data_IF_131806515976
#
_entry.id   IF_131806515976
#
_cell.length_a   1.000
_cell.length_b   1.000
_cell.length_c   1.000
_cell.angle_alpha   90.00
_cell.angle_beta   90.00
_cell.angle_gamma   90.00
#
_symmetry.space_group_name_H-M   'P 1'
#
loop_
_entity.id
_entity.type
_entity.pdbx_description
1 polymer ?
#
# COMPACT_ATOMS: atom_id res chain seq x y z
N UNK A 1 16.08 3.74 -17.30
CA UNK A 1 15.89 3.12 -16.11
C UNK A 1 14.86 1.62 -16.26
N UNK A 2 15.10 0.46 -15.86
CA UNK A 2 14.50 -0.53 -16.03
C UNK A 2 12.84 -0.33 -15.56
N UNK A 3 11.57 -0.43 -16.08
CA UNK A 3 10.58 -1.18 -15.35
C UNK A 3 10.91 -2.10 -14.28
N UNK A 4 9.55 -1.46 -13.34
CA UNK A 4 9.46 -2.43 -12.00
C UNK A 4 8.88 -3.21 -12.41
N UNK A 5 9.28 -4.83 -12.08
CA UNK A 5 8.77 -6.46 -12.20
C UNK A 5 7.45 -6.40 -11.75
N UNK A 6 7.03 -5.83 -10.45
CA UNK A 6 6.00 -5.78 -10.50
C UNK A 6 4.82 -4.91 -11.27
N UNK A 7 4.89 -3.60 -12.09
CA UNK A 7 4.46 -2.61 -12.10
C UNK A 7 3.84 -3.86 -13.37
N UNK A 8 5.28 -4.33 -14.48
CA UNK A 8 4.80 -5.17 -15.70
C UNK A 8 4.39 -6.20 -15.48
N UNK A 9 4.18 -6.55 -14.63
CA UNK A 9 2.70 -7.43 -14.04
C UNK A 9 1.79 -6.98 -13.73
N UNK A 10 1.33 -6.10 -12.95
CA UNK A 10 -0.05 -5.47 -13.19
C UNK A 10 -0.23 -4.98 -14.33
N UNK A 11 0.30 -4.43 -14.94
CA UNK A 11 -0.06 -4.30 -16.59
C UNK A 11 -1.04 -5.36 -17.47
N UNK A 12 -0.17 -6.64 -17.17
CA UNK A 12 -0.79 -7.71 -17.48
C UNK A 12 -1.77 -7.76 -17.01
N UNK A 13 -1.83 -8.06 -15.45
CA UNK A 13 -3.14 -8.49 -15.33
C UNK A 13 -4.50 -7.56 -14.77
N UNK A 14 -4.24 -6.86 -14.79
CA UNK A 14 -5.10 -5.27 -14.13
C UNK A 14 -6.05 -5.20 -15.58
N UNK A 15 -6.47 -6.18 -16.62
CA UNK A 15 -7.66 -6.00 -17.47
C UNK A 15 -8.22 -6.61 -16.81
N UNK A 16 -9.17 -7.05 -16.02
CA UNK A 16 -10.39 -7.17 -15.46
C UNK A 16 -9.96 -8.01 -14.00
N UNK A 17 -11.23 -8.10 -13.29
CA UNK A 17 -11.52 -8.31 -11.61
C UNK A 17 -10.65 -9.50 -10.95
N UNK A 18 -11.05 -10.57 -12.00
CA UNK A 18 -9.49 -12.07 -11.49
C UNK A 18 -8.21 -11.97 -11.64
N UNK A 19 -7.69 -10.96 -12.57
CA UNK A 19 -6.29 -10.59 -12.63
C UNK A 19 -5.77 -9.56 -11.85
N UNK A 20 -6.73 -8.62 -11.36
CA UNK A 20 -6.42 -7.67 -10.17
C UNK A 20 -6.51 -8.45 -8.65
N UNK A 21 -7.50 -9.69 -8.38
CA UNK A 21 -6.96 -10.51 -7.51
C UNK A 21 -5.77 -11.33 -7.95
N UNK A 22 -5.60 -12.25 -8.59
CA UNK A 22 -4.38 -12.76 -8.74
C UNK A 22 -3.28 -12.31 -8.64
N UNK A 23 -2.86 -10.95 -8.97
CA UNK A 23 -2.01 -9.77 -8.52
C UNK A 23 -1.99 -9.67 -6.82
N UNK A 24 -2.62 -9.29 -6.57
CA UNK A 24 -3.36 -8.86 -4.65
C UNK A 24 -3.41 -11.03 -4.28
N UNK A 25 -3.09 -11.92 -4.81
CA UNK A 25 -2.78 -13.02 -4.31
C UNK A 25 -1.11 -13.49 -4.05
N UNK A 26 -0.38 -12.82 -5.06
CA UNK A 26 0.55 -12.34 -5.39
C UNK A 26 1.65 -11.69 -4.04
N UNK A 27 1.03 -10.55 -3.87
CA UNK A 27 1.49 -9.82 -2.67
C UNK A 27 0.97 -10.14 -1.10
N UNK A 28 -0.43 -10.67 -1.34
CA UNK A 28 -0.46 -11.94 -0.09
C UNK A 28 0.32 -13.18 0.25
N UNK A 29 0.96 -13.91 -1.13
CA UNK A 29 2.37 -14.84 -1.46
C UNK A 29 3.27 -14.21 -0.63
N UNK A 30 3.58 -13.28 -0.98
CA UNK A 30 4.86 -12.57 -0.42
C UNK A 30 5.33 -12.53 1.24
N UNK A 31 3.79 -11.98 1.33
CA UNK A 31 3.85 -11.07 3.09
C UNK A 31 2.51 -11.66 3.57
N UNK A 32 1.81 -13.37 3.73
CA UNK A 32 1.27 -13.99 4.34
C UNK A 32 0.38 -13.22 5.44
N UNK A 33 0.90 -12.25 6.43
CA UNK A 33 0.25 -11.95 7.33
C UNK A 33 -0.82 -10.69 6.66
N UNK A 34 -0.53 -9.95 5.31
CA UNK A 34 -1.50 -9.61 4.75
C UNK A 34 -2.63 -9.91 4.39
N UNK A 35 -2.63 -11.24 4.51
CA UNK A 35 -4.04 -12.07 4.32
C UNK A 35 -5.13 -12.07 5.71
N UNK A 36 -4.74 -11.24 6.33
CA UNK A 36 -5.63 -10.83 7.87
C UNK A 36 -6.57 -9.77 7.24
N UNK A 37 -6.17 -8.57 6.28
CA UNK A 37 -7.05 -7.82 6.08
C UNK A 37 -7.58 -7.92 4.73
N UNK A 38 -7.04 -8.74 4.06
CA UNK A 38 -7.62 -9.36 2.04
C UNK A 38 -7.71 -7.83 1.46
N UNK A 39 -6.61 -7.63 1.74
CA UNK A 39 -6.14 -6.41 0.30
C UNK A 39 -6.25 -6.93 -0.70
N UNK A 40 -7.01 -5.78 -1.89
CA UNK A 40 -7.19 -5.89 -3.21
C UNK A 40 -6.54 -4.05 -4.18
N UNK A 41 -5.76 -4.90 -4.39
CA UNK A 41 -5.36 -3.92 -5.23
C UNK A 41 -6.34 -3.42 -6.23
N UNK A 42 -6.88 -1.99 -6.39
CA UNK A 42 -7.60 -1.45 -7.86
C UNK A 42 -7.10 -0.65 -8.55
N UNK A 43 -6.12 0.16 -8.16
CA UNK A 43 -4.89 0.63 -9.23
C UNK A 43 -3.68 0.97 -8.66
N UNK A 44 -2.80 0.46 -9.72
CA UNK A 44 -1.31 0.65 -9.55
C UNK A 44 -0.94 1.48 -10.61
N UNK A 45 0.07 2.49 -10.15
CA UNK A 45 0.67 3.36 -11.07
C UNK A 45 2.19 4.18 -10.66
N UNK A 46 3.40 4.24 -11.36
CA UNK A 46 4.25 4.82 -10.40
C UNK A 46 3.83 6.36 -9.79
N UNK A 47 4.18 5.97 -8.41
CA UNK A 47 3.79 7.18 -7.60
C UNK A 47 2.20 7.68 -7.12
N UNK A 48 1.95 6.34 -7.53
CA UNK A 48 0.01 6.19 -7.06
C UNK A 48 -0.25 4.93 -6.97
N UNK A 49 -1.04 4.28 -5.87
CA UNK A 49 -1.57 3.15 -5.69
C UNK A 49 -3.14 3.35 -4.36
N UNK A 50 -4.02 2.67 -5.34
CA UNK A 50 -5.36 2.56 -4.43
C UNK A 50 -5.67 0.81 -4.10
N UNK A 51 -5.68 0.45 -2.96
CA UNK A 51 -6.19 -0.74 -2.33
C UNK A 51 -7.40 -0.43 -1.50
N UNK A 52 -8.25 -1.51 -1.77
CA UNK A 52 -9.91 -1.90 -0.57
C UNK A 52 -9.51 -3.21 0.60
N UNK A 53 -9.98 -2.66 1.28
CA UNK A 53 -10.20 -3.83 2.64
C UNK A 53 -11.61 -4.11 2.85
N UNK A 54 -12.13 -5.20 2.80
CA UNK A 54 -13.63 -5.45 3.29
C UNK A 54 -13.59 -5.25 4.73
N UNK A 55 -14.90 -4.85 5.51
CA UNK A 55 -15.03 -5.12 7.14
C UNK A 55 -15.40 -6.71 7.27
N UNK A 56 -14.93 -7.50 7.84
CA UNK A 56 -15.30 -8.45 7.93
C UNK A 56 -15.07 -9.26 9.71
N UNK A 57 -15.47 -9.85 10.38
CA UNK A 57 -15.28 -10.25 11.55
C UNK A 57 -13.80 -10.49 12.11
N UNK A 58 -13.40 -10.81 11.13
CA UNK A 58 -11.55 -11.04 11.26
C UNK A 58 -10.57 -9.40 11.90
N UNK A 59 -11.50 -8.43 10.99
CA UNK A 59 -11.16 -6.92 11.59
C UNK A 59 -11.95 -5.94 12.40
N UNK A 60 -12.50 -6.78 12.74
CA UNK A 60 -13.57 -5.98 13.90
C UNK A 60 -12.64 -5.84 15.20
N UNK A 61 -12.90 -4.44 15.95
CA UNK A 61 -12.42 -4.41 17.04
C UNK A 61 -13.69 -4.36 18.19
N UNK A 62 -13.74 -4.29 19.34
CA UNK A 62 -14.38 -4.51 21.14
C UNK A 62 -15.74 -3.91 20.52
N UNK A 63 -15.19 -2.58 19.60
CA UNK A 63 -16.99 -1.69 19.17
C UNK A 63 -17.72 -2.13 17.99
N UNK A 64 -16.94 -3.05 17.22
CA UNK A 64 -17.77 -3.82 15.87
C UNK A 64 -17.15 -2.90 14.53
N UNK A 65 -16.00 -1.77 15.00
CA UNK A 65 -15.91 -1.23 14.16
C UNK A 65 -14.51 -1.74 13.14
N UNK A 66 -14.16 -1.30 11.88
CA UNK A 66 -12.64 -1.67 11.77
C UNK A 66 -11.64 -1.45 12.43
N UNK A 67 -10.74 -2.56 12.84
CA UNK A 67 -9.65 -2.35 13.85
C UNK A 67 -8.82 -1.46 13.46
N UNK A 68 -8.02 -0.68 14.27
CA UNK A 68 -7.05 -0.07 14.12
C UNK A 68 -5.68 -0.15 13.37
N UNK A 69 -5.21 -0.94 14.08
CA UNK A 69 -3.91 -2.27 13.55
C UNK A 69 -4.50 -3.04 12.19
N UNK A 70 -5.30 -3.18 11.84
CA UNK A 70 -6.00 -3.45 10.67
C UNK A 70 -5.59 -2.39 9.69
N UNK A 71 -6.30 -1.30 9.98
CA UNK A 71 -6.18 -0.36 9.07
C UNK A 71 -4.41 -0.02 9.24
N UNK A 72 -3.38 -0.23 9.61
CA UNK A 72 -2.25 -0.08 9.82
C UNK A 72 -1.85 -0.89 8.62
N UNK A 73 -2.02 -1.93 8.78
CA UNK A 73 -1.77 -2.96 7.84
C UNK A 73 -2.12 -2.82 6.54
N UNK A 74 -3.65 -2.62 6.43
CA UNK A 74 -3.79 -2.21 4.92
C UNK A 74 -3.01 -0.63 4.68
N UNK A 75 -2.99 -0.04 5.54
CA UNK A 75 -1.87 1.36 4.72
C UNK A 75 -0.57 0.79 4.53
N UNK A 76 0.11 -0.10 5.24
CA UNK A 76 1.41 -0.77 5.02
C UNK A 76 1.10 -1.50 3.62
N UNK A 77 0.39 -2.35 3.21
CA UNK A 77 0.29 -2.71 2.01
C UNK A 77 0.20 -1.96 1.14
N UNK A 78 -0.69 -1.21 0.60
CA UNK A 78 -0.87 -0.06 0.28
C UNK A 78 0.60 0.71 -0.40
N UNK A 79 1.68 1.16 0.66
CA UNK A 79 3.15 1.94 0.32
C UNK A 79 3.32 0.54 0.27
N UNK A 80 3.69 -0.94 0.51
CA UNK A 80 4.58 -1.27 -0.12
C UNK A 80 4.28 -1.68 -1.92
N UNK A 81 2.60 -1.86 -1.83
CA UNK A 81 2.40 -2.00 -3.24
C UNK A 81 3.00 -0.55 -4.07
N UNK A 82 2.91 0.35 -3.61
CA UNK A 82 3.50 1.59 -4.43
C UNK A 82 4.89 1.60 -4.55
N UNK A 83 5.64 1.31 -3.71
CA UNK A 83 7.11 1.03 -3.34
C UNK A 83 7.42 0.68 -4.84
N UNK A 84 7.02 -1.07 -4.67
CA UNK A 84 7.31 -2.29 -5.95
C UNK A 84 6.85 -1.73 -7.22
N UNK A 85 6.24 -0.79 -7.20
CA UNK A 85 5.62 -0.40 -8.64
C UNK A 85 6.08 1.16 -9.14
N UNK A 86 6.92 1.82 -8.18
CA UNK A 86 7.14 2.75 -8.39
C UNK A 86 8.99 2.60 -8.55
N UNK A 87 9.68 2.24 -7.37
CA UNK A 87 11.18 1.71 -7.10
C UNK A 87 11.98 1.16 -8.33
N UNK A 88 12.45 1.53 -9.11
CA UNK A 88 12.74 1.05 -10.17
C UNK A 88 14.30 -0.06 -10.21
N UNK A 89 13.89 -1.22 -10.58
CA UNK A 89 14.62 -2.91 -10.09
C UNK A 89 16.25 -2.61 -9.96
N UNK A 90 17.10 -1.33 -10.45
CA UNK A 90 18.30 -0.82 -9.61
C UNK A 90 18.61 -0.78 -8.12
N UNK A 91 17.45 0.05 -7.49
CA UNK A 91 17.34 0.27 -6.27
C UNK A 91 16.31 -0.92 -5.42
N UNK A 92 16.55 -0.74 -3.63
CA UNK A 92 15.91 -1.47 -2.76
C UNK A 92 15.28 -0.40 -1.79
N UNK A 93 14.16 -1.00 -1.59
CA UNK A 93 13.59 -0.14 -0.25
C UNK A 93 13.35 -0.84 0.68
N UNK A 94 13.35 -0.45 1.98
CA UNK A 94 12.53 -1.10 3.41
C UNK A 94 11.62 0.22 4.04
N UNK A 95 10.73 0.03 5.03
CA UNK A 95 9.72 0.46 6.00
C UNK A 95 11.25 0.80 7.38
N UNK A 96 11.06 2.06 7.41
CA UNK A 96 11.92 2.64 8.60
C UNK A 96 10.70 2.82 9.65
N UNK A 97 9.56 3.69 9.64
CA UNK A 97 9.28 4.05 10.88
C UNK A 97 7.05 4.33 9.84
N UNK A 98 6.54 4.65 10.90
CA UNK A 98 5.09 4.58 10.16
C UNK A 98 4.43 5.52 11.75
N UNK A 99 3.41 6.89 11.39
CA UNK A 99 3.05 7.53 11.90
C UNK A 99 1.75 7.23 11.34
N UNK A 100 0.57 7.42 12.81
CA UNK A 100 -0.76 7.14 12.18
C UNK A 100 -1.61 8.17 12.96
N UNK A 101 -3.05 8.44 12.52
CA UNK A 101 -3.49 9.31 13.21
C UNK A 101 -4.81 8.73 12.73
N UNK A 102 -6.05 8.34 14.00
CA UNK A 102 -7.31 7.85 14.07
C UNK A 102 -8.35 9.07 13.99
N UNK A 103 -8.75 9.09 12.99
CA UNK A 103 -9.14 10.92 12.78
C UNK A 103 -10.89 10.46 13.09
N UNK A 104 -11.83 9.55 12.80
CA UNK A 104 -12.74 9.15 13.12
C UNK A 104 -12.92 7.10 13.13
N UNK A 105 -13.93 6.99 13.74
CA UNK A 105 -14.46 5.65 13.59
C UNK A 105 -14.81 5.23 12.12
N UNK A 106 -14.55 3.69 11.70
CA UNK A 106 -14.44 3.10 10.51
C UNK A 106 -15.32 2.02 10.47
N UNK A 107 -16.36 2.57 10.32
CA UNK A 107 -18.17 1.79 10.16
C UNK A 107 -18.48 0.47 8.52
N UNK A 108 -17.22 0.56 7.89
CA UNK A 108 -17.19 -0.18 7.17
C UNK A 108 -15.79 -0.96 6.49
N UNK A 109 -15.90 -1.43 5.15
CA UNK A 109 -14.94 -1.26 4.61
C UNK A 109 -13.83 -0.03 4.13
N UNK A 110 -12.53 -0.39 4.10
CA UNK A 110 -12.17 0.90 4.06
C UNK A 110 -10.95 0.76 2.32
N UNK A 111 -10.74 2.11 1.97
CA UNK A 111 -10.22 2.50 0.64
C UNK A 111 -8.93 2.86 1.39
N UNK A 112 -7.61 2.43 0.91
CA UNK A 112 -6.07 2.95 1.08
C UNK A 112 -5.83 3.38 -0.11
N UNK A 113 -5.22 5.10 -0.08
CA UNK A 113 -4.60 5.78 -1.68
C UNK A 113 -3.44 5.84 -0.86
N UNK A 114 -2.30 5.42 -1.25
CA UNK A 114 -0.71 5.82 -1.17
C UNK A 114 -0.52 6.80 -2.71
N UNK A 115 0.58 7.95 -2.40
CA UNK A 115 0.70 8.73 -3.16
C UNK A 115 1.90 9.43 -2.80
N UNK A 116 2.74 9.52 -3.73
CA UNK A 116 4.13 10.11 -3.49
C UNK A 116 4.32 10.83 -4.57
N UNK A 117 5.31 12.23 -4.52
CA UNK A 117 5.98 12.70 -6.07
C UNK A 117 7.12 12.00 -6.02
N UNK A 118 7.06 11.39 -7.27
CA UNK A 118 8.48 10.12 -7.84
C UNK A 118 9.96 11.15 -7.91
N UNK A 119 10.90 10.42 -6.54
CA UNK A 119 11.89 11.14 -6.36
C UNK A 119 13.02 10.47 -7.74
N UNK A 120 13.76 11.59 -8.00
CA UNK A 120 15.05 10.73 -9.02
C UNK A 120 15.74 9.88 -8.71
N UNK A 121 15.21 8.97 -8.61
CA UNK A 121 16.28 7.52 -8.17
C UNK A 121 17.77 7.89 -8.72
N UNK A 122 18.32 8.49 -9.94
CA UNK A 122 19.44 8.45 -10.72
C UNK A 122 20.09 9.22 -9.61
N UNK A 123 19.46 9.84 -8.99
CA UNK A 123 20.48 11.01 -8.05
C UNK A 123 20.24 10.45 -6.34
N UNK A 124 19.89 8.98 -6.19
CA UNK A 124 20.26 8.36 -5.20
C UNK A 124 21.53 7.40 -4.90
N UNK A 125 22.30 8.08 -4.24
CA UNK A 125 23.81 7.48 -3.69
C UNK A 125 23.72 6.46 -2.98
N UNK A 126 23.63 7.38 -1.60
CA UNK A 126 23.80 6.14 -0.26
C UNK A 126 22.37 5.56 0.13
N UNK A 127 21.73 6.82 0.07
CA UNK A 127 20.24 6.34 0.23
C UNK A 127 19.46 7.92 0.60
N UNK A 128 17.99 7.42 0.80
CA UNK A 128 17.02 8.36 0.77
C UNK A 128 15.93 8.46 1.43
N UNK A 129 15.66 9.38 2.83
CA UNK A 129 14.19 8.57 3.39
C UNK A 129 13.26 9.41 2.40
N UNK A 130 12.26 8.40 1.95
CA UNK A 130 10.89 8.72 1.13
C UNK A 130 9.71 8.48 1.96
N UNK A 131 8.90 9.33 2.55
CA UNK A 131 8.24 9.63 3.32
C UNK A 131 6.66 9.13 2.23
N UNK A 132 5.90 7.98 2.26
CA UNK A 132 4.86 7.75 1.89
C UNK A 132 3.73 7.66 2.66
N UNK A 133 2.79 9.22 2.54
CA UNK A 133 1.31 9.69 2.63
C UNK A 133 0.89 8.72 2.50
N UNK A 134 -0.06 8.17 3.37
CA UNK A 134 -1.66 6.95 3.15
C UNK A 134 -3.04 7.53 3.86
N UNK A 135 -3.50 8.00 2.60
CA UNK A 135 -5.11 8.40 3.23
C UNK A 135 -6.01 7.07 3.54
N UNK A 136 -7.06 7.19 4.15
CA UNK A 136 -8.04 5.59 4.22
C UNK A 136 -9.28 6.21 4.62
N UNK A 137 -10.04 6.08 3.58
CA UNK A 137 -11.30 6.37 3.77
C UNK A 137 -12.56 5.05 3.23
N UNK A 138 -13.79 5.83 4.35
CA UNK A 138 -14.70 5.31 4.32
C UNK A 138 -15.65 5.01 2.91
N UNK A 139 -16.49 3.77 2.91
CA UNK A 139 -17.13 4.29 2.01
C UNK A 139 -18.31 5.20 1.58
N UNK A 140 -18.58 6.16 2.46
CA UNK A 140 -18.97 7.65 2.32
C UNK A 140 -17.94 8.51 1.81
N UNK A 141 -16.48 8.09 1.46
CA UNK A 141 -15.28 9.27 1.62
C UNK A 141 -14.72 9.93 2.30
N UNK A 142 -15.34 9.63 3.89
CA UNK A 142 -14.68 10.57 4.79
C UNK A 142 -13.42 9.54 5.61
N UNK A 143 -12.57 10.28 5.61
CA UNK A 143 -10.79 9.86 5.96
C UNK A 143 -11.22 9.83 7.46
N UNK A 144 -10.60 8.45 7.67
CA UNK A 144 -10.98 7.85 8.38
C UNK A 144 -9.69 7.74 9.39
N UNK A 145 -8.53 7.08 8.85
CA UNK A 145 -7.21 6.79 9.02
C UNK A 145 -5.85 7.80 8.40
N UNK A 146 -5.23 7.81 8.77
CA UNK A 146 -4.21 9.12 7.50
C UNK A 146 -2.96 8.29 8.54
N UNK A 147 -1.46 7.83 7.47
CA UNK A 147 -0.65 7.43 7.95
C UNK A 147 0.14 7.60 7.17
N UNK A 148 1.71 8.34 7.71
CA UNK A 148 2.90 8.42 6.91
C UNK A 148 3.40 7.70 7.24
N UNK A 149 4.57 6.72 5.88
CA UNK A 149 5.01 5.06 6.37
C UNK A 149 6.37 6.05 5.93
N UNK A 150 7.69 5.93 6.83
CA UNK A 150 8.87 6.42 6.42
C UNK A 150 9.53 5.35 5.26
N UNK A 151 10.22 5.16 4.36
CA UNK A 151 10.92 3.98 3.45
C UNK A 151 12.35 4.46 3.51
N UNK A 152 13.01 3.92 3.63
CA UNK A 152 14.36 3.81 2.90
C UNK A 152 14.73 3.20 2.00
N UNK A 153 15.36 4.19 0.76
CA UNK A 153 15.38 3.83 -0.83
C UNK A 153 16.77 4.74 -1.03
N UNK A 154 17.69 3.19 -1.42
CA UNK A 154 18.91 3.08 -2.09
C UNK A 154 19.73 1.81 -3.08
N UNK A 155 20.63 2.26 -3.88
CA UNK A 155 20.57 1.59 -4.98
C UNK A 155 21.04 0.32 -4.48
N UNK A 156 21.25 -0.79 -5.33
CA UNK A 156 21.36 -2.15 -5.18
C UNK A 156 22.33 -2.37 -5.52
N UNK A 157 23.66 -3.23 -4.24
CA UNK A 157 25.22 -3.27 -4.62
C UNK A 157 24.66 -4.55 -5.41
#
# INVERSE_FOLDING_TARGET
>A
MTEPRALALWNKLNKNVVGRLAFSAGVWAKAPYFVTVVPVVRSAEPGRVVMSAPKWPGVHNHIGTFHAIAACNLAEAAMGVLMEVTVPSTHQWIPKGMSVEYLRKAPSGLTATAQIEVPDFSGITDGLDVVVPVSLTDKNGNEVVRADITTWVRPRS
#
